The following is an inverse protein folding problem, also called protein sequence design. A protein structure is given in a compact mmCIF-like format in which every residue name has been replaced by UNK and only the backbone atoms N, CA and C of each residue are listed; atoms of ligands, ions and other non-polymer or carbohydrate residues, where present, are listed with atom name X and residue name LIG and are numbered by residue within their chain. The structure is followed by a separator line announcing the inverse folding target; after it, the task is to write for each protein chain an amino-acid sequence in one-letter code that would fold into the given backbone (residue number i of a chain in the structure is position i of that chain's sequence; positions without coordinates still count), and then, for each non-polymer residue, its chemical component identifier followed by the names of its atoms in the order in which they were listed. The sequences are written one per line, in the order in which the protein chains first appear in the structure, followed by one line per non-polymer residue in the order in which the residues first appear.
data_IF_044494786815
#
_entry.id   IF_044494786815
#
_cell.length_a   1.000
_cell.length_b   1.000
_cell.length_c   1.000
_cell.angle_alpha   90.00
_cell.angle_beta   90.00
_cell.angle_gamma   90.00
#
_symmetry.space_group_name_H-M   'P 1'
#
loop_
_entity.id
_entity.type
_entity.pdbx_description
1 polymer ?
#
# COMPACT_ATOMS: atom_id res chain seq x y z
N UNK A 1 -4.11 -24.16 -0.01
CA UNK A 1 -3.23 -22.72 -0.73
C UNK A 1 -3.77 -21.41 -0.06
N UNK A 2 -2.84 -20.58 0.38
CA UNK A 2 -3.19 -19.18 0.87
C UNK A 2 -3.62 -18.29 -0.01
N UNK A 3 -4.71 -17.72 -0.05
CA UNK A 3 -5.40 -16.96 -0.49
C UNK A 3 -4.26 -15.45 -0.19
N UNK A 4 -3.98 -14.72 -1.66
CA UNK A 4 -2.74 -13.57 -1.18
C UNK A 4 -3.84 -12.29 -1.33
N UNK A 5 -3.28 -11.23 -0.77
CA UNK A 5 -3.27 -9.78 -0.74
C UNK A 5 -2.17 -9.27 -0.70
N UNK A 6 -2.62 -8.31 -1.94
CA UNK A 6 -1.80 -7.40 -2.30
C UNK A 6 -1.46 -6.14 -1.58
N UNK A 7 -1.22 -5.37 -1.29
CA UNK A 7 -0.80 -4.02 -0.17
C UNK A 7 0.32 -2.79 -1.53
N UNK A 8 -0.33 -2.08 -1.76
CA UNK A 8 0.64 -0.70 -2.11
C UNK A 8 1.15 -0.80 -0.96
N UNK A 9 2.62 0.07 -1.20
CA UNK A 9 3.52 0.74 -0.18
C UNK A 9 3.09 1.84 0.23
N UNK A 10 3.44 3.16 -0.84
CA UNK A 10 3.08 4.23 -0.54
C UNK A 10 1.60 4.59 0.27
N UNK A 11 1.49 5.40 1.05
CA UNK A 11 -0.14 5.81 1.07
C UNK A 11 -0.62 4.73 1.64
N UNK A 12 -0.43 3.28 2.19
CA UNK A 12 -0.87 2.20 2.71
C UNK A 12 -0.10 1.81 3.86
N UNK A 13 0.81 1.61 3.64
CA UNK A 13 2.23 0.66 4.46
C UNK A 13 2.89 2.10 5.29
N UNK A 14 3.00 3.34 4.31
CA UNK A 14 4.38 3.90 4.78
C UNK A 14 3.10 5.18 4.61
N UNK A 15 3.49 5.99 5.50
CA UNK A 15 2.21 7.17 5.49
C UNK A 15 2.67 8.26 4.24
N UNK A 16 3.27 8.37 3.66
CA UNK A 16 3.71 8.68 2.33
C UNK A 16 3.38 10.50 2.47
N UNK A 17 3.44 11.27 3.83
CA UNK A 17 3.30 12.36 4.49
C UNK A 17 4.30 13.88 3.97
N UNK A 18 5.75 13.23 3.43
CA UNK A 18 6.39 13.94 2.78
C UNK A 18 6.22 13.64 1.03
N UNK A 19 5.62 13.06 0.44
CA UNK A 19 5.66 12.64 -0.75
C UNK A 19 6.83 11.70 -1.08
N UNK A 20 7.00 12.30 -2.71
CA UNK A 20 8.05 11.54 -3.45
C UNK A 20 9.42 11.85 -3.87
N UNK A 21 10.55 11.26 -3.12
CA UNK A 21 11.91 12.13 -3.16
C UNK A 21 12.68 11.32 -3.63
N UNK A 22 12.53 10.25 -4.59
CA UNK A 22 13.18 8.76 -5.16
C UNK A 22 12.84 7.47 -4.16
N UNK A 23 13.35 6.71 -5.50
CA UNK A 23 12.81 5.22 -4.77
C UNK A 23 13.20 4.32 -3.78
N UNK A 24 14.27 5.39 -2.99
CA UNK A 24 14.81 4.66 -2.10
C UNK A 24 14.87 5.64 -0.65
N UNK A 25 14.00 6.80 -1.25
CA UNK A 25 13.47 8.01 0.08
C UNK A 25 12.23 7.41 0.85
N UNK A 26 12.77 6.93 1.96
CA UNK A 26 11.08 6.53 2.76
C UNK A 26 10.97 7.55 3.69
N UNK A 27 10.66 8.40 3.67
CA UNK A 27 10.99 9.41 5.00
C UNK A 27 9.62 9.44 5.62
N UNK A 28 8.96 8.29 6.25
CA UNK A 28 7.76 8.90 6.94
C UNK A 28 7.58 7.57 7.76
N UNK A 29 6.75 7.66 8.47
CA UNK A 29 6.73 6.11 9.69
C UNK A 29 5.42 5.60 9.10
N UNK A 30 5.71 4.41 9.39
CA UNK A 30 4.14 3.71 9.06
C UNK A 30 2.96 4.61 9.30
N UNK A 31 1.80 4.02 8.73
CA UNK A 31 0.55 4.26 9.06
C UNK A 31 0.00 3.90 10.05
N UNK A 32 -0.47 4.39 11.21
CA UNK A 32 -0.56 4.16 12.70
C UNK A 32 -1.92 2.78 12.24
N UNK A 33 -1.31 1.94 12.91
CA UNK A 33 -1.66 0.15 12.99
C UNK A 33 -1.94 -0.30 12.00
N UNK A 34 -1.25 -0.31 10.72
CA UNK A 34 -0.78 -1.42 9.82
C UNK A 34 -0.31 -2.26 10.19
N UNK A 35 1.39 -2.28 10.86
CA UNK A 35 1.66 -3.21 11.46
C UNK A 35 0.59 -4.40 12.37
N UNK A 36 0.01 -4.51 12.93
CA UNK A 36 -1.28 -4.89 13.67
C UNK A 36 -2.17 -5.36 12.65
N UNK A 37 -2.08 -4.57 11.38
CA UNK A 37 -3.97 -5.30 10.68
C UNK A 37 -2.86 -6.44 9.56
N UNK A 38 -1.52 -6.18 9.42
CA UNK A 38 -0.93 -7.14 8.46
C UNK A 38 -0.38 -8.30 9.08
N UNK A 39 -0.22 -8.24 10.20
CA UNK A 39 0.08 -9.31 11.20
C UNK A 39 -1.35 -10.12 11.19
N UNK A 40 -2.74 -9.74 11.64
CA UNK A 40 -3.85 -9.88 11.95
C UNK A 40 -4.35 -10.53 10.63
N UNK A 41 -3.84 -10.08 9.71
CA UNK A 41 -4.51 -10.89 8.11
C UNK A 41 -3.54 -12.35 7.50
N UNK A 42 -1.89 -11.92 7.93
CA UNK A 42 -1.34 -13.32 7.80
C UNK A 42 -1.87 -14.46 8.79
N UNK A 43 -2.35 -14.03 10.56
CA UNK A 43 -2.56 -14.77 11.63
C UNK A 43 -3.92 -15.66 10.68
N UNK A 44 -4.49 -14.60 10.28
CA UNK A 44 -5.34 -15.44 9.82
C UNK A 44 -5.72 -16.32 8.43
N UNK A 45 -4.78 -16.67 7.89
CA UNK A 45 -4.13 -17.79 6.99
C UNK A 45 -3.76 -17.11 5.57
N UNK A 46 -4.02 -15.76 5.18
CA UNK A 46 -3.60 -14.52 3.52
C UNK A 46 -2.39 -14.56 4.03
N UNK A 47 -1.61 -15.00 2.50
CA UNK A 47 -0.41 -14.54 2.54
C UNK A 47 -0.05 -13.02 2.27
N UNK A 48 0.53 -12.38 2.54
CA UNK A 48 0.47 -11.22 2.49
C UNK A 48 1.55 -10.60 1.83
N UNK A 49 1.25 -9.95 -0.01
CA UNK A 49 2.49 -9.27 -0.66
C UNK A 49 2.46 -7.95 -0.92
N UNK A 50 3.90 -7.58 -0.95
CA UNK A 50 3.97 -5.72 -1.02
C UNK A 50 4.17 -5.69 -2.57
N UNK A 51 3.75 -5.13 -3.37
CA UNK A 51 4.07 -4.04 -4.57
C UNK A 51 4.11 -2.72 -4.51
N UNK A 52 5.20 -2.10 -5.05
CA UNK A 52 4.74 -0.72 -5.50
C UNK A 52 5.70 -0.07 -6.38
N UNK A 53 5.72 0.84 -7.20
CA UNK A 53 6.85 1.70 -8.28
C UNK A 53 8.11 1.29 -7.35
N UNK A 54 8.30 1.74 -6.19
CA UNK A 54 9.50 1.83 -5.68
C UNK A 54 10.16 0.21 -6.07
N UNK A 55 9.44 -1.20 -5.94
CA UNK A 55 10.22 -2.50 -5.97
C UNK A 55 10.34 -2.56 -7.29
N UNK A 56 9.99 -2.15 -8.49
CA UNK A 56 10.27 -1.99 -9.79
C UNK A 56 11.88 -2.37 -9.71
N UNK A 57 12.72 -1.25 -9.19
CA UNK A 57 14.13 -0.70 -9.24
C UNK A 57 14.72 -1.99 -8.10
N UNK A 58 16.01 -2.09 -8.43
CA UNK A 58 16.83 -3.20 -7.18
C UNK A 58 16.92 -2.62 -6.08
N UNK A 59 17.33 -0.61 -6.31
CA UNK A 59 17.74 -0.11 -5.31
C UNK A 59 16.53 0.31 -4.24
N UNK A 60 15.03 0.54 -5.29
CA UNK A 60 13.76 0.54 -4.25
C UNK A 60 13.34 -0.55 -3.79
N UNK A 61 13.64 -1.99 -4.26
CA UNK A 61 13.01 -3.00 -3.24
C UNK A 61 13.94 -3.18 -2.55
N UNK A 62 15.47 -2.86 -2.40
CA UNK A 62 16.35 -3.00 -1.06
C UNK A 62 15.60 -1.89 -0.37
N UNK A 63 15.45 -0.69 -0.40
CA UNK A 63 15.07 -0.14 0.87
C UNK A 63 13.54 -0.27 1.19
N UNK A 64 13.02 -0.93 0.33
CA UNK A 64 11.10 -1.04 1.26
C UNK A 64 11.64 -2.46 1.68
N UNK A 65 12.30 -3.34 1.28
CA UNK A 65 12.56 -4.38 2.19
C UNK A 65 13.72 -4.28 3.77
N UNK A 66 14.49 -3.07 3.39
CA UNK A 66 15.26 -2.54 4.62
C UNK A 66 14.22 -1.55 5.77
N UNK A 67 13.21 -0.99 4.90
CA UNK A 67 12.33 0.08 5.88
C UNK A 67 11.30 -0.59 6.66
N UNK A 68 10.75 -2.22 5.85
CA UNK A 68 9.90 -2.76 6.32
C UNK A 68 10.58 -3.70 7.81
N UNK A 69 12.13 -4.19 7.73
CA UNK A 69 12.64 -4.91 8.62
C UNK A 69 12.63 -3.98 9.88
N UNK A 70 12.93 -2.36 9.45
CA UNK A 70 13.39 -2.08 10.42
C UNK A 70 12.40 -1.88 11.74
N UNK A 71 11.10 -1.45 10.76
CA UNK A 71 9.39 -1.01 11.16
C UNK A 71 8.89 -2.11 12.19
N UNK A 72 9.68 -3.60 11.63
CA UNK A 72 9.30 -4.54 12.21
C UNK A 72 7.88 -5.36 11.88
N UNK A 73 8.07 -4.59 10.32
CA UNK A 73 6.35 -5.27 9.85
C UNK A 73 6.95 -6.79 8.90
N UNK A 74 6.46 -7.63 9.39
CA UNK A 74 6.67 -8.66 8.79
C UNK A 74 5.51 -8.88 7.37
N UNK A 75 6.02 -9.07 6.25
CA UNK A 75 5.45 -10.03 5.06
C UNK A 75 5.87 -10.73 4.94
N UNK A 76 4.93 -11.48 3.86
CA UNK A 76 4.98 -12.97 3.39
C UNK A 76 6.21 -12.72 1.95
N UNK A 77 6.09 -11.81 1.05
CA UNK A 77 6.96 -11.66 -0.57
C UNK A 77 6.32 -10.25 -0.42
N UNK A 78 8.03 -9.45 -1.04
CA UNK A 78 7.74 -8.31 -1.59
C UNK A 78 8.05 -8.61 -3.40
N UNK A 79 7.15 -8.07 -3.93
CA UNK A 79 7.03 -8.54 -5.51
C UNK A 79 7.48 -7.11 -6.86
N UNK A 80 7.90 -7.63 -7.67
CA UNK A 80 8.71 -6.02 -8.36
C UNK A 80 7.20 -6.18 -9.44
N UNK A 81 6.48 -7.25 -9.36
CA UNK A 81 5.15 -7.31 -10.27
C UNK A 81 3.92 -7.46 -9.71
N UNK A 82 2.58 -6.67 -9.73
CA UNK A 82 1.36 -7.58 -8.87
C UNK A 82 0.96 -8.85 -9.45
N UNK A 83 1.40 -9.22 -8.50
CA UNK A 83 0.41 -10.90 -8.67
C UNK A 83 -0.63 -10.81 -8.29
N UNK A 84 -1.65 -12.29 -9.53
CA UNK A 84 -2.67 -12.31 -9.05
C UNK A 84 -3.08 -12.31 -6.94
N UNK A 85 -4.86 -12.07 -7.33
CA UNK A 85 -4.73 -11.71 -5.33
C UNK A 85 -6.36 -11.73 -5.55
N UNK A 86 -6.58 -12.02 -4.32
CA UNK A 86 -8.33 -12.50 -3.55
C UNK A 86 -8.52 -10.63 -3.91
N UNK A 87 -7.73 -9.56 -3.22
CA UNK A 87 -8.09 -8.38 -3.04
C UNK A 87 -6.62 -7.77 -2.75
N UNK A 88 -6.61 -6.41 -3.31
CA UNK A 88 -5.73 -5.22 -3.48
C UNK A 88 -5.74 -4.16 -2.93
N UNK A 89 -4.66 -3.83 -1.75
CA UNK A 89 -5.34 -2.60 -0.82
C UNK A 89 -4.47 -1.47 -1.37
N UNK A 90 -4.79 -0.60 -1.99
CA UNK A 90 -4.24 0.77 -2.45
C UNK A 90 -5.14 1.94 -2.23
N UNK A 91 -4.50 2.99 -2.24
CA UNK A 91 -4.54 4.57 -1.62
C UNK A 91 -5.03 5.05 -2.73
N UNK A 92 -4.93 4.55 -4.21
CA UNK A 92 -5.54 5.48 -5.59
C UNK A 92 -5.81 4.56 -6.22
N UNK A 93 -6.81 3.94 -6.09
CA UNK A 93 -7.74 2.86 -6.69
C UNK A 93 -9.11 3.89 -6.59
N UNK A 94 -10.22 2.91 -7.59
CA UNK A 94 -11.45 2.81 -7.69
C UNK A 94 -12.09 1.97 -7.70
N UNK A 95 -12.80 1.30 -6.64
CA UNK A 95 -13.37 0.23 -7.06
C UNK A 95 -14.39 -0.50 -7.51
N UNK A 96 -14.43 -0.46 -9.05
CA UNK A 96 -15.32 -0.81 -10.04
C UNK A 96 -16.71 -1.58 -9.95
N UNK A 97 -17.64 -0.48 -9.45
CA UNK A 97 -18.88 -1.31 -9.31
C UNK A 97 -19.82 -1.83 -10.26
N UNK A 98 -19.37 -1.99 -11.62
CA UNK A 98 -20.32 -2.36 -12.56
C UNK A 98 -20.59 -1.12 -13.45
N UNK A 99 -20.60 -0.18 -13.11
CA UNK A 99 -21.39 1.25 -13.75
C UNK A 99 -20.05 2.03 -14.25
N UNK A 100 -20.19 2.06 -15.51
CA UNK A 100 -19.04 2.45 -16.57
C UNK A 100 -18.89 3.65 -16.55
N UNK A 101 -20.83 3.96 -16.87
CA UNK A 101 -20.96 5.70 -17.17
C UNK A 101 -20.57 6.70 -15.94
N UNK A 102 -20.23 6.37 -14.62
CA UNK A 102 -20.20 6.65 -13.81
C UNK A 102 -18.34 7.01 -13.45
N UNK A 103 -17.29 6.36 -14.34
CA UNK A 103 -16.06 6.69 -14.16
C UNK A 103 -15.32 8.15 -14.30
N UNK A 104 -15.94 8.78 -15.34
CA UNK A 104 -15.41 9.80 -15.72
C UNK A 104 -15.54 10.25 -14.33
N UNK A 105 -16.78 11.06 -13.43
CA UNK A 105 -16.99 11.50 -12.35
C UNK A 105 -16.44 11.12 -11.58
N UNK A 106 -15.89 9.51 -10.99
CA UNK A 106 -15.38 9.51 -10.24
C UNK A 106 -13.80 10.08 -10.21
N UNK A 107 -13.04 9.24 -11.40
CA UNK A 107 -11.68 9.93 -11.80
C UNK A 107 -11.71 11.39 -11.64
N UNK A 108 -12.42 12.21 -11.77
CA UNK A 108 -12.50 14.15 -11.47
C UNK A 108 -12.28 14.28 -10.04
N UNK A 109 -13.09 13.97 -9.22
CA UNK A 109 -13.07 14.05 -7.90
C UNK A 109 -13.03 12.57 -7.00
N UNK A 110 -11.53 12.19 -7.40
CA UNK A 110 -10.92 11.24 -6.56
C UNK A 110 -9.90 12.11 -5.30
N UNK A 111 -9.75 11.65 -3.97
CA UNK A 111 -8.76 12.42 -4.01
C UNK A 111 -8.38 11.05 -2.51
N UNK A 112 -7.38 10.89 -2.21
CA UNK A 112 -6.55 10.07 -1.42
C UNK A 112 -7.46 9.88 -0.46
N UNK A 113 -6.94 8.93 0.19
CA UNK A 113 -7.63 9.46 1.92
C UNK A 113 -6.68 9.92 2.94
N UNK A 114 -5.50 9.87 2.48
CA UNK A 114 -4.53 10.41 3.70
C UNK A 114 -4.83 12.43 2.48
N UNK A 115 -5.59 12.93 2.09
CA UNK A 115 -5.33 14.09 1.50
C UNK A 115 -7.20 14.51 1.65
N UNK A 116 -7.45 14.03 2.34
CA UNK A 116 -9.19 14.22 2.36
C UNK A 116 -9.03 14.94 3.68
N UNK A 117 -10.22 16.38 3.83
CA UNK A 117 -10.10 16.68 4.42
C UNK A 117 -10.76 16.14 5.90
N UNK A 118 -11.67 14.80 5.86
CA UNK A 118 -11.92 14.38 7.06
C UNK A 118 -10.50 13.70 7.68
N UNK A 119 -9.49 13.46 7.34
CA UNK A 119 -8.28 12.90 8.16
C UNK A 119 -7.26 13.76 8.26
N UNK A 120 -7.68 14.98 8.27
CA UNK A 120 -6.45 15.88 8.41
C UNK A 120 -6.57 15.94 10.21
N UNK A 121 -7.36 15.18 10.60
CA UNK A 121 -7.04 15.25 12.53
C UNK A 121 -6.27 14.12 12.97
N UNK A 122 -6.39 13.27 12.23
CA UNK A 122 -5.31 12.55 12.70
C UNK A 122 -3.73 12.12 11.54
N UNK A 123 -3.49 13.02 10.52
CA UNK A 123 -2.41 13.26 10.85
C UNK A 123 -1.72 14.62 10.91
#
# INVERSE_FOLDING_TARGET
MKQTVVFDFDGVIHSYKTGWAGATVIADPPVPGIKEAIAEIREAGYEVVVVSTRTASTEGYGAVRAWLIENGIEVDRLCTEKPPAVVYIDDRAICFDGKPQLLLQKIQTFVPWNRRADNETYL
#
